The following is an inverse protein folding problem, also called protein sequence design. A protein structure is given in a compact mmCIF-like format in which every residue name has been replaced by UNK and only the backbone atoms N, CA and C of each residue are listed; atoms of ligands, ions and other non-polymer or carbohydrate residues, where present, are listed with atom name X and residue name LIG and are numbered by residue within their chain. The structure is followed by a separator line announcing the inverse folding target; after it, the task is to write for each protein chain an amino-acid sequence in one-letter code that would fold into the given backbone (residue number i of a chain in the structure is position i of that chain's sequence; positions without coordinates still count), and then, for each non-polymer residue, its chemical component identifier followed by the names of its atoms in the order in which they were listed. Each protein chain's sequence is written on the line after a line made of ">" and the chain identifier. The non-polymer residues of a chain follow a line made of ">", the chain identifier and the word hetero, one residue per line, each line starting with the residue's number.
data_IF_798685981314
#
_entry.id   IF_798685981314
#
_cell.length_a   1.000
_cell.length_b   1.000
_cell.length_c   1.000
_cell.angle_alpha   90.00
_cell.angle_beta   90.00
_cell.angle_gamma   90.00
#
_symmetry.space_group_name_H-M   'P 1'
#
loop_
_entity.id
_entity.type
_entity.pdbx_description
1 polymer ?
#
# COMPACT_ATOMS: atom_id res chain seq x y z
N UNK A 1 6.71 7.47 -23.36
CA UNK A 1 5.98 7.91 -21.82
C UNK A 1 6.69 9.06 -21.76
N UNK A 2 6.05 10.20 -20.63
CA UNK A 2 6.57 11.14 -20.14
C UNK A 2 7.02 10.98 -18.91
N UNK A 3 7.85 11.30 -18.29
CA UNK A 3 8.86 11.54 -17.40
C UNK A 3 7.52 12.14 -16.26
N UNK A 4 7.03 11.97 -15.06
CA UNK A 4 6.13 12.69 -14.54
C UNK A 4 7.00 13.18 -13.33
N UNK A 5 6.74 14.01 -12.79
CA UNK A 5 7.27 14.53 -11.44
C UNK A 5 6.58 14.31 -10.05
N UNK A 6 7.12 13.82 -8.56
CA UNK A 6 6.05 14.21 -7.31
C UNK A 6 5.45 15.53 -7.41
N UNK A 7 5.38 16.60 -7.88
CA UNK A 7 5.18 18.08 -8.05
C UNK A 7 4.24 18.11 -8.74
N UNK A 8 4.24 17.45 -10.41
CA UNK A 8 3.18 17.42 -11.21
C UNK A 8 2.24 16.35 -10.72
N UNK A 9 2.22 15.15 -9.74
CA UNK A 9 0.82 14.28 -9.42
C UNK A 9 0.16 15.11 -8.24
N UNK A 10 1.31 15.76 -7.19
CA UNK A 10 0.76 16.48 -5.84
C UNK A 10 1.32 17.97 -5.84
N UNK A 11 0.97 19.31 -6.47
CA UNK A 11 1.40 20.49 -6.39
C UNK A 11 1.02 21.28 -5.16
N UNK A 12 -0.16 20.20 -4.03
CA UNK A 12 -0.04 21.15 -3.15
C UNK A 12 0.61 20.31 -2.02
N UNK A 13 1.29 20.91 -1.46
CA UNK A 13 2.64 20.89 -0.16
C UNK A 13 1.47 20.46 0.90
N UNK A 14 0.76 21.13 1.27
CA UNK A 14 -0.22 20.97 2.40
C UNK A 14 -0.95 19.66 2.43
N UNK A 15 -1.68 19.33 1.40
CA UNK A 15 -1.85 18.29 0.96
C UNK A 15 -0.67 16.70 1.18
N UNK A 16 0.07 17.16 0.37
CA UNK A 16 1.37 15.93 0.59
C UNK A 16 1.47 16.19 1.60
N UNK A 17 1.89 16.68 2.86
CA UNK A 17 2.04 16.66 4.01
C UNK A 17 1.14 16.22 4.56
N UNK A 18 -0.51 16.32 4.97
CA UNK A 18 -1.30 15.57 4.88
C UNK A 18 -1.51 14.46 4.82
N UNK A 19 -1.07 13.63 4.05
CA UNK A 19 -1.11 12.17 3.62
C UNK A 19 -0.39 11.19 4.36
N UNK A 20 -1.01 9.98 4.42
CA UNK A 20 0.02 9.10 5.17
C UNK A 20 0.92 8.28 4.65
N UNK A 21 2.06 7.87 5.21
CA UNK A 21 2.98 7.00 4.09
C UNK A 21 2.29 6.38 3.24
N UNK A 22 1.55 5.25 3.65
CA UNK A 22 0.85 4.23 2.69
C UNK A 22 0.27 4.99 1.31
N UNK A 23 -0.66 6.15 1.48
CA UNK A 23 -0.82 7.13 0.85
C UNK A 23 -0.24 7.93 -0.41
N UNK A 24 1.12 8.51 0.02
CA UNK A 24 1.91 9.04 -0.03
C UNK A 24 2.79 7.74 -0.86
N UNK A 25 3.14 6.42 -0.94
CA UNK A 25 3.73 5.36 -1.27
C UNK A 25 2.61 5.36 -2.69
N UNK A 26 1.33 5.29 -3.05
CA UNK A 26 0.91 5.58 -4.03
C UNK A 26 1.35 6.34 -5.35
N UNK A 27 2.05 7.47 -4.48
CA UNK A 27 2.31 8.67 -5.21
C UNK A 27 3.87 8.23 -5.70
N UNK A 28 4.42 8.29 -4.64
CA UNK A 28 5.95 7.22 -5.31
C UNK A 28 5.89 6.40 -6.30
N UNK A 29 5.27 5.34 -6.16
CA UNK A 29 4.66 3.82 -7.27
C UNK A 29 4.49 4.43 -8.34
N UNK A 30 3.62 5.42 -8.69
CA UNK A 30 3.44 6.25 -9.81
C UNK A 30 4.48 6.66 -10.34
N UNK A 31 5.06 7.58 -9.59
CA UNK A 31 6.29 8.09 -10.52
C UNK A 31 7.08 7.50 -10.70
N UNK A 32 7.86 6.18 -10.14
CA UNK A 32 8.37 5.37 -10.46
C UNK A 32 8.14 4.35 -11.67
N UNK A 33 6.75 4.39 -11.65
CA UNK A 33 6.19 3.76 -13.25
C UNK A 33 6.27 4.79 -14.45
N UNK A 34 6.51 6.06 -13.95
CA UNK A 34 6.58 6.85 -14.97
C UNK A 34 8.24 7.14 -15.84
N UNK A 35 9.39 6.63 -14.70
CA UNK A 35 10.62 6.31 -15.44
C UNK A 35 10.61 5.56 -16.64
N UNK A 36 11.94 5.70 -17.39
CA UNK A 36 12.17 5.27 -18.66
C UNK A 36 12.23 3.51 -18.04
N UNK A 37 12.08 2.75 -19.05
CA UNK A 37 12.53 0.94 -18.38
C UNK A 37 14.24 1.23 -18.72
N UNK A 38 14.89 2.14 -18.97
CA UNK A 38 16.26 1.92 -18.97
C UNK A 38 16.95 2.52 -17.64
N UNK A 39 15.83 3.06 -17.23
CA UNK A 39 15.89 3.16 -14.84
C UNK A 39 14.82 2.57 -14.38
N UNK A 40 15.50 0.95 -15.04
CA UNK A 40 14.78 -0.21 -14.10
C UNK A 40 15.11 -0.47 -12.98
N UNK A 41 15.95 0.53 -12.35
CA UNK A 41 16.62 0.61 -10.72
C UNK A 41 17.05 2.06 -10.07
N UNK A 42 16.12 2.13 -9.14
CA UNK A 42 16.13 3.48 -8.63
C UNK A 42 16.92 3.96 -7.26
N UNK A 43 17.55 5.00 -7.07
CA UNK A 43 18.61 5.17 -6.03
C UNK A 43 17.60 5.66 -5.54
N UNK A 44 17.35 5.12 -3.72
CA UNK A 44 16.99 6.31 -2.30
C UNK A 44 17.87 7.54 -2.55
N UNK A 45 19.10 7.20 -2.34
CA UNK A 45 19.88 8.53 -2.61
C UNK A 45 19.78 9.36 -2.89
N UNK A 46 19.74 9.29 -4.91
CA UNK A 46 19.25 10.26 -5.30
C UNK A 46 17.65 10.52 -5.62
N UNK A 47 16.68 9.53 -5.22
CA UNK A 47 15.30 10.38 -4.76
C UNK A 47 15.29 11.53 -3.44
N UNK A 48 15.94 11.19 -2.70
CA UNK A 48 16.36 11.89 -1.08
C UNK A 48 16.83 13.45 -1.66
N UNK A 49 17.20 13.64 -3.09
CA UNK A 49 17.92 14.76 -3.46
C UNK A 49 17.11 16.01 -3.41
N UNK A 50 17.62 17.56 -2.79
CA UNK A 50 16.74 18.35 -2.67
C UNK A 50 16.32 18.54 -3.99
N UNK A 51 16.49 18.17 -5.87
CA UNK A 51 16.11 18.57 -6.50
C UNK A 51 14.49 17.83 -7.51
N UNK A 52 14.31 16.93 -6.05
CA UNK A 52 13.43 15.84 -5.99
C UNK A 52 12.08 17.00 -6.06
N UNK A 53 12.52 18.06 -5.18
CA UNK A 53 11.36 18.82 -4.23
C UNK A 53 11.14 20.43 -4.54
N UNK A 54 12.72 20.66 -5.35
CA UNK A 54 12.75 21.93 -5.59
C UNK A 54 11.81 22.74 -6.01
N UNK A 55 10.61 22.14 -6.66
CA UNK A 55 9.07 23.01 -6.92
C UNK A 55 8.38 23.50 -6.08
N UNK A 56 8.55 22.95 -4.85
CA UNK A 56 7.51 23.10 -3.49
C UNK A 56 8.63 24.37 -2.34
N UNK A 57 7.99 25.32 -1.88
CA UNK A 57 8.09 25.81 -0.70
C UNK A 57 9.48 25.63 0.20
N UNK A 58 10.55 25.71 -0.20
CA UNK A 58 11.93 25.71 0.50
C UNK A 58 11.95 25.60 2.19
N UNK A 59 11.23 26.57 2.87
CA UNK A 59 10.49 25.82 4.23
C UNK A 59 10.05 24.63 5.03
N UNK A 60 9.19 23.89 3.63
CA UNK A 60 8.76 22.65 3.31
C UNK A 60 9.49 21.73 3.10
N UNK A 61 10.65 22.24 2.02
CA UNK A 61 11.21 20.86 1.38
C UNK A 61 11.92 19.79 2.52
N UNK A 62 12.20 20.34 3.17
CA UNK A 62 12.93 19.01 4.25
C UNK A 62 11.72 17.81 4.86
N UNK A 63 10.53 18.73 4.93
CA UNK A 63 9.42 17.83 5.57
C UNK A 63 9.17 17.09 4.23
N UNK A 64 8.81 17.44 3.43
CA UNK A 64 8.49 16.62 2.34
C UNK A 64 9.21 15.89 1.93
N UNK A 65 10.47 15.85 1.93
CA UNK A 65 11.58 14.61 1.70
C UNK A 65 11.40 14.04 2.97
N UNK A 66 11.09 14.18 3.84
CA UNK A 66 10.92 13.24 5.19
C UNK A 66 9.69 12.33 4.86
N UNK A 67 8.75 12.97 4.37
CA UNK A 67 7.68 11.98 4.22
C UNK A 67 7.38 11.05 2.68
N UNK A 68 8.35 11.79 1.57
CA UNK A 68 8.76 11.17 0.71
C UNK A 68 9.36 9.61 1.13
N UNK A 69 10.52 9.90 1.80
CA UNK A 69 11.38 8.97 2.53
C UNK A 69 10.50 7.76 3.25
N UNK A 70 9.62 8.23 3.88
CA UNK A 70 8.53 7.17 4.75
C UNK A 70 8.12 6.55 4.12
N UNK A 71 7.17 7.21 2.81
CA UNK A 71 6.33 6.05 1.71
C UNK A 71 7.38 5.46 0.76
N UNK A 72 8.60 6.14 0.96
CA UNK A 72 9.82 5.05 -0.08
C UNK A 72 9.84 3.49 0.39
N UNK A 73 10.11 4.04 2.98
CA UNK A 73 10.16 2.48 3.57
C UNK A 73 9.02 1.88 3.54
N UNK A 74 7.95 2.27 3.36
CA UNK A 74 6.76 1.91 3.46
C UNK A 74 6.38 0.65 2.08
N UNK A 75 6.61 0.95 0.76
CA UNK A 75 7.01 0.48 -0.50
C UNK A 75 7.87 -0.87 -0.32
N UNK A 76 8.57 -0.55 0.62
CA UNK A 76 9.96 -1.80 0.79
C UNK A 76 9.53 -2.49 1.19
N UNK A 77 9.01 -2.00 2.60
CA UNK A 77 8.62 -2.75 3.70
C UNK A 77 7.02 -4.33 3.29
N UNK A 78 6.64 -3.46 2.72
CA UNK A 78 5.43 -3.90 1.34
C UNK A 78 5.87 -5.24 0.29
N UNK A 79 6.85 -4.82 0.24
CA UNK A 79 7.87 -5.72 -1.20
C UNK A 79 7.11 -5.18 -2.32
N UNK A 80 7.05 -4.40 -2.14
CA UNK A 80 6.43 -3.72 -3.64
C UNK A 80 8.16 -3.26 -4.74
N UNK A 81 8.52 -2.84 -3.56
CA UNK A 81 9.99 -2.58 -4.09
C UNK A 81 11.19 -3.06 -3.55
N UNK A 82 12.56 -3.71 -4.35
CA UNK A 82 13.56 -4.44 -3.38
C UNK A 82 14.64 -4.12 -3.28
N UNK A 83 15.73 -3.70 -2.90
CA UNK A 83 16.96 -3.82 -3.36
C UNK A 83 17.14 -4.85 -4.73
N UNK A 84 18.04 -4.21 -5.66
CA UNK A 84 18.31 -4.35 -6.90
C UNK A 84 19.99 -5.64 -6.34
N UNK A 85 19.82 -6.90 -6.75
CA UNK A 85 21.21 -7.83 -5.94
C UNK A 85 22.40 -7.41 -6.92
N UNK A 86 23.58 -7.24 -6.30
CA UNK A 86 24.76 -6.98 -7.22
C UNK A 86 24.83 -5.51 -7.42
N UNK A 87 24.20 -4.73 -6.39
CA UNK A 87 24.11 -3.49 -6.20
C UNK A 87 24.40 -2.57 -5.34
N UNK A 88 24.61 -1.07 -4.85
CA UNK A 88 24.49 -0.88 -3.30
C UNK A 88 22.55 -0.97 -2.76
N UNK A 89 22.62 -1.43 -1.56
CA UNK A 89 21.82 -1.53 -0.97
C UNK A 89 20.91 -0.39 -1.12
N UNK A 90 20.45 0.96 -1.89
CA UNK A 90 19.71 2.21 -2.65
C UNK A 90 19.66 1.94 -3.71
N UNK A 91 20.32 0.84 -4.04
CA UNK A 91 19.29 0.69 -5.53
C UNK A 91 18.11 -0.69 -5.51
N UNK A 92 17.30 0.32 -5.53
CA UNK A 92 15.84 -0.55 -5.83
C UNK A 92 15.50 -0.95 -6.86
N UNK A 93 14.44 -2.25 -7.42
CA UNK A 93 13.32 -2.46 -8.59
C UNK A 93 12.38 -2.20 -8.10
N UNK A 94 11.18 -2.31 -8.83
CA UNK A 94 10.09 -2.59 -8.65
C UNK A 94 10.02 -4.33 -8.77
N UNK A 95 8.90 -4.67 -7.56
CA UNK A 95 9.18 -6.19 -7.65
C UNK A 95 7.91 -6.49 -8.69
N UNK A 96 7.70 -7.87 -9.16
CA UNK A 96 6.30 -8.29 -9.77
C UNK A 96 5.27 -8.38 -9.83
N UNK A 97 4.80 -7.62 -7.60
CA UNK A 97 3.91 -7.53 -7.48
C UNK A 97 3.53 -5.85 -7.43
N UNK A 98 4.86 -4.77 -7.34
CA UNK A 98 4.87 -3.50 -7.75
C UNK A 98 4.52 -3.33 -8.58
N UNK A 99 4.81 -3.60 -9.50
CA UNK A 99 4.40 -4.09 -11.41
C UNK A 99 2.87 -3.91 -12.04
N UNK A 100 1.79 -4.83 -10.93
CA UNK A 100 0.84 -4.83 -10.86
C UNK A 100 0.27 -3.86 -9.87
N UNK A 101 0.46 -3.08 -8.67
CA UNK A 101 0.25 -1.56 -8.86
C UNK A 101 0.50 -0.19 -9.71
N UNK A 102 -0.11 0.38 -9.69
CA UNK A 102 0.56 1.02 -11.18
C UNK A 102 0.30 2.67 -10.16
N UNK A 103 -0.79 2.89 -9.57
CA UNK A 103 -1.24 3.92 -9.11
C UNK A 103 -1.55 3.87 -7.57
N UNK A 104 -2.04 5.43 -7.15
CA UNK A 104 -2.30 5.38 -5.59
C UNK A 104 -3.94 4.40 -5.72
N UNK A 105 -4.87 4.61 -6.34
CA UNK A 105 -5.91 3.80 -6.66
C UNK A 105 -5.83 2.08 -6.14
N UNK A 106 -4.79 1.69 -7.41
CA UNK A 106 -4.41 0.49 -7.53
C UNK A 106 -4.11 -0.09 -5.88
N UNK A 107 -2.90 1.17 -5.22
CA UNK A 107 -2.66 0.88 -3.96
C UNK A 107 -3.41 0.52 -2.86
N UNK A 108 -4.52 1.12 -2.82
CA UNK A 108 -5.86 1.27 -1.73
C UNK A 108 -6.27 -0.41 -2.25
N UNK A 109 -6.73 -0.03 -3.40
CA UNK A 109 -6.95 -1.87 -3.33
C UNK A 109 -6.43 -3.20 -2.98
N UNK A 110 -4.78 -2.74 -3.32
CA UNK A 110 -3.90 -3.92 -2.79
C UNK A 110 -3.70 -3.71 -1.63
N UNK A 111 -4.27 -2.77 -0.55
CA UNK A 111 -3.91 -2.69 0.56
C UNK A 111 -5.41 -3.13 1.46
N UNK A 112 -6.36 -2.57 0.43
CA UNK A 112 -7.88 -3.28 1.15
C UNK A 112 -7.55 -5.24 0.79
N UNK A 113 -6.89 -5.98 -0.15
CA UNK A 113 -7.32 -6.97 -0.23
C UNK A 113 -6.41 -7.85 0.83
N UNK A 114 -5.22 -7.41 0.98
CA UNK A 114 -4.44 -8.19 2.29
C UNK A 114 -4.67 -7.34 3.66
N UNK A 115 -5.80 -7.02 3.92
CA UNK A 115 -5.73 -6.94 5.40
C UNK A 115 -6.81 -7.98 5.70
N UNK A 116 -7.36 -8.92 4.85
CA UNK A 116 -7.67 -10.88 5.04
C UNK A 116 -7.13 -11.36 4.11
N UNK A 117 -5.57 -11.68 4.63
CA UNK A 117 -5.27 -12.69 4.08
C UNK A 117 -5.79 -14.17 3.15
N UNK A 118 -5.92 -14.20 2.31
CA UNK A 118 -6.96 -15.70 1.97
C UNK A 118 -6.80 -16.75 2.69
N UNK A 119 -5.07 -16.90 2.72
CA UNK A 119 -4.40 -18.30 3.32
C UNK A 119 -4.79 -18.29 4.25
N UNK A 120 -5.38 -17.57 5.34
CA UNK A 120 -5.87 -17.49 6.96
C UNK A 120 -7.56 -17.92 6.68
N UNK A 121 -8.47 -17.53 5.38
CA UNK A 121 -9.83 -18.31 4.81
C UNK A 121 -9.70 -20.03 5.37
N UNK A 122 -10.63 -20.18 5.92
CA UNK A 122 -11.36 -21.78 5.74
C UNK A 122 -11.80 -22.13 4.03
N UNK A 123 -11.10 -22.83 3.49
CA UNK A 123 -11.33 -23.08 2.15
C UNK A 123 -12.74 -23.09 1.92
N UNK A 124 -13.56 -23.56 2.99
CA UNK A 124 -15.10 -23.39 2.54
C UNK A 124 -15.85 -22.27 2.38
N UNK A 125 -15.15 -21.01 2.85
CA UNK A 125 -15.43 -19.50 3.24
C UNK A 125 -14.59 -18.77 2.11
N UNK A 126 -13.20 -19.10 2.11
CA UNK A 126 -12.50 -18.46 1.06
C UNK A 126 -12.58 -17.91 0.26
N UNK A 127 -13.67 -18.32 -0.94
CA UNK A 127 -13.83 -18.13 -2.59
C UNK A 127 -14.79 -16.80 -2.23
N UNK A 128 -15.61 -17.29 -1.87
CA UNK A 128 -17.09 -16.00 -1.29
C UNK A 128 -16.21 -14.90 -0.42
N UNK A 129 -16.02 -15.38 0.70
CA UNK A 129 -15.23 -13.97 1.61
C UNK A 129 -14.20 -13.26 0.52
N UNK A 130 -13.50 -13.85 -0.37
CA UNK A 130 -12.42 -13.06 -0.50
C UNK A 130 -12.68 -12.63 -1.85
N UNK A 131 -14.04 -12.70 -2.74
CA UNK A 131 -14.75 -11.86 -3.90
C UNK A 131 -15.38 -10.87 -2.87
N UNK A 132 -16.05 -11.24 -1.72
CA UNK A 132 -16.62 -9.88 -1.35
C UNK A 132 -15.95 -8.83 -1.30
N UNK A 133 -15.09 -8.83 -0.47
CA UNK A 133 -14.04 -8.49 0.38
C UNK A 133 -13.12 -7.34 -0.93
N UNK A 134 -12.48 -8.33 -1.73
CA UNK A 134 -11.38 -7.33 -3.08
C UNK A 134 -13.08 -6.23 -3.75
N UNK A 135 -13.85 -6.62 -3.70
CA UNK A 135 -15.00 -5.81 -4.34
C UNK A 135 -15.63 -4.62 -3.03
N UNK A 136 -14.85 -4.63 -2.08
CA UNK A 136 -15.80 -3.44 -0.97
C UNK A 136 -16.81 -3.91 -0.71
N UNK A 137 -17.28 -4.89 -0.67
CA UNK A 137 -18.90 -5.30 -0.25
C UNK A 137 -19.12 -6.02 0.92
N UNK A 138 -18.13 -6.26 1.47
CA UNK A 138 -17.71 -6.89 2.59
C UNK A 138 -18.14 -6.14 3.65
N UNK A 139 -19.75 -6.89 4.31
CA UNK A 139 -20.19 -5.92 5.31
C UNK A 139 -19.94 -6.38 6.78
N UNK A 140 -19.38 -5.26 7.91
CA UNK A 140 -18.81 -5.79 8.63
C UNK A 140 -19.81 -6.19 9.38
N UNK A 141 -19.71 -7.33 10.38
CA UNK A 141 -20.29 -8.47 10.64
C UNK A 141 -21.42 -7.82 11.88
N UNK A 142 -22.43 -7.21 12.04
CA UNK A 142 -23.31 -6.80 13.01
C UNK A 142 -23.76 -8.07 13.49
N UNK A 143 -23.53 -8.56 14.60
CA UNK A 143 -23.72 -9.66 15.69
C UNK A 143 -24.61 -10.40 15.15
N UNK A 144 -23.98 -11.76 14.11
CA UNK A 144 -24.62 -13.07 13.89
C UNK A 144 -24.77 -13.75 14.41
N UNK A 145 -24.86 -13.93 15.97
CA UNK A 145 -25.37 -14.69 17.00
C UNK A 145 -27.10 -14.58 18.27
N UNK A 146 -27.39 -13.37 17.47
CA UNK A 146 -28.61 -13.07 18.08
C UNK A 146 -29.77 -14.50 17.51
N UNK A 147 -29.94 -14.61 16.43
CA UNK A 147 -31.24 -15.30 15.66
C UNK A 147 -31.05 -16.43 15.22
N UNK A 148 -30.48 -17.50 15.58
CA UNK A 148 -30.65 -19.04 15.33
C UNK A 148 -31.46 -19.46 16.05
N UNK A 149 -32.57 -20.44 15.66
CA UNK A 149 -33.56 -20.61 16.16
C UNK A 149 -33.22 -22.40 16.88
N UNK A 150 -31.82 -22.91 16.61
CA UNK A 150 -31.95 -24.54 16.61
C UNK A 150 -30.85 -24.67 17.52
N UNK A 151 -30.27 -24.02 18.17
CA UNK A 151 -29.38 -24.30 19.64
C UNK A 151 -30.73 -24.70 20.71
N UNK A 152 -31.28 -25.13 21.03
CA UNK A 152 -32.10 -25.72 22.26
C UNK A 152 -31.36 -27.40 22.13
N UNK A 153 -30.47 -27.59 23.29
CA UNK A 153 -30.09 -28.89 23.57
C UNK A 153 -28.76 -29.02 24.00
N UNK A 154 -27.88 -28.96 24.86
CA UNK A 154 -28.16 -30.08 26.12
C UNK A 154 -27.46 -29.38 27.36
N UNK A 155 -28.32 -29.60 28.37
CA UNK A 155 -27.64 -28.72 29.50
C UNK A 155 -27.59 -30.06 30.57
N UNK A 156 -26.16 -30.96 30.12
CA UNK A 156 -25.81 -32.15 30.93
C UNK A 156 -25.49 -31.48 32.18
N UNK A 157 -26.75 -31.62 33.58
CA UNK A 157 -26.45 -31.26 34.72
C UNK A 157 -25.24 -32.49 35.32
N UNK A 158 -24.06 -31.57 36.08
CA UNK A 158 -23.26 -32.83 36.92
C UNK A 158 -23.61 -32.36 38.25
N UNK A 159 -24.46 -32.92 39.20
CA UNK A 159 -24.55 -32.66 40.32
C UNK A 159 -23.15 -33.34 41.25
N UNK A 160 -22.05 -32.88 41.87
CA UNK A 160 -21.98 -33.42 42.87
C UNK A 160 -22.35 -33.06 43.93
#
# INVERSE_FOLDING_TARGET
>A
MRRASIYELIPDHELLLSLEPEELAGVVLEYLHSLPESDSQFSFHNFSLPHTVAQYPNEHQKEITKALREAWMWLQNEGLIIPTPGFHLDMVSITRQGLRVRNATDLEAYRQANLLPRQLLHPAIATEVWLSFSRGTFKKCHNIFTNSPSWKGTKKRYRN
#
